data_IF_580890392650
#
_entry.id   IF_580890392650
#
_cell.length_a   1.000
_cell.length_b   1.000
_cell.length_c   1.000
_cell.angle_alpha   90.00
_cell.angle_beta   90.00
_cell.angle_gamma   90.00
#
_symmetry.space_group_name_H-M   'P 1'
#
loop_
_entity.id
_entity.type
_entity.pdbx_description
1 polymer ?
#
# COMPACT_ATOMS: atom_id res chain seq x y z
N UNK A 1 24.13 1.36 18.04
CA UNK A 1 22.52 0.60 18.04
C UNK A 1 21.65 1.43 17.42
N UNK A 2 20.89 0.69 16.84
CA UNK A 2 19.98 1.36 15.43
C UNK A 2 18.35 0.93 16.00
N UNK A 3 17.89 2.13 16.57
CA UNK A 3 16.27 2.07 17.10
C UNK A 3 15.48 2.78 16.05
N UNK A 4 14.78 2.40 15.38
CA UNK A 4 13.47 3.84 14.40
C UNK A 4 12.59 3.01 14.36
N UNK A 5 11.26 4.03 14.05
CA UNK A 5 10.12 3.85 13.68
C UNK A 5 9.86 4.02 12.30
N UNK A 6 8.82 3.26 11.81
CA UNK A 6 8.22 3.73 9.98
C UNK A 6 6.91 3.37 10.20
N UNK A 7 6.24 4.22 9.91
CA UNK A 7 4.86 4.16 9.17
C UNK A 7 4.36 4.29 7.16
N UNK A 8 3.69 3.53 6.69
CA UNK A 8 2.75 3.98 6.03
C UNK A 8 1.60 3.81 6.25
N UNK A 9 0.87 4.80 5.18
CA UNK A 9 -0.61 4.66 5.21
C UNK A 9 -1.33 3.83 4.48
N UNK A 10 -2.63 3.54 4.55
CA UNK A 10 -3.54 2.59 3.35
C UNK A 10 -3.17 3.61 2.10
N UNK A 11 -4.49 3.28 1.50
CA UNK A 11 -5.18 3.75 0.00
C UNK A 11 -6.40 3.67 -0.05
N UNK A 12 -7.01 4.84 -0.70
CA UNK A 12 -8.79 5.06 -1.06
C UNK A 12 -8.57 5.02 -2.31
N UNK A 13 -9.62 4.53 -3.58
CA UNK A 13 -9.70 5.30 -4.58
C UNK A 13 -11.12 6.12 -4.21
N UNK A 14 -10.86 7.15 -4.37
CA UNK A 14 -11.97 8.68 -3.94
C UNK A 14 -12.88 8.43 -5.84
N UNK A 15 -11.99 9.05 -6.58
CA UNK A 15 -12.56 9.17 -8.16
C UNK A 15 -12.24 8.19 -9.49
N UNK A 16 -12.85 8.13 -10.37
CA UNK A 16 -13.13 6.93 -11.03
C UNK A 16 -12.98 5.22 -10.88
N UNK A 17 -12.62 4.73 -11.67
CA UNK A 17 -12.94 3.24 -11.56
C UNK A 17 -11.69 2.25 -11.30
N UNK A 18 -11.55 0.87 -10.84
CA UNK A 18 -10.89 0.04 -10.56
C UNK A 18 -10.16 -0.58 -11.93
N UNK A 19 -10.66 -0.66 -13.14
CA UNK A 19 -10.09 -0.95 -14.44
C UNK A 19 -8.72 0.23 -14.91
N UNK A 20 -7.81 -0.31 -15.16
CA UNK A 20 -6.72 0.80 -16.15
C UNK A 20 -7.22 0.92 -17.64
N UNK A 21 -7.97 2.05 -18.12
CA UNK A 21 -8.68 2.01 -19.24
C UNK A 21 -7.77 3.05 -19.59
N UNK A 22 -6.77 3.28 -20.78
CA UNK A 22 -6.14 4.05 -21.19
C UNK A 22 -7.15 5.63 -21.64
N UNK A 23 -6.27 6.39 -21.09
CA UNK A 23 -6.73 7.90 -20.92
C UNK A 23 -7.97 8.27 -19.78
N UNK A 24 -8.01 7.69 -19.30
CA UNK A 24 -9.35 8.33 -17.85
C UNK A 24 -8.55 8.39 -16.76
N UNK A 25 -8.84 9.55 -16.17
CA UNK A 25 -8.54 10.51 -15.25
C UNK A 25 -9.02 9.52 -13.16
N UNK A 26 -8.06 9.34 -12.80
CA UNK A 26 -8.60 8.93 -11.56
C UNK A 26 -8.05 9.63 -10.25
N UNK A 27 -8.34 9.71 -9.05
CA UNK A 27 -7.84 9.90 -8.00
C UNK A 27 -7.97 9.22 -7.17
N UNK A 28 -6.62 9.01 -6.39
CA UNK A 28 -6.26 7.94 -5.22
C UNK A 28 -5.95 8.55 -3.99
N UNK A 29 -6.15 8.64 -3.01
CA UNK A 29 -6.00 9.13 -1.70
C UNK A 29 -5.16 8.24 -0.70
N UNK A 30 -4.47 8.66 -0.15
CA UNK A 30 -3.65 8.16 1.31
C UNK A 30 -4.56 7.90 2.13
N UNK A 31 -4.82 6.73 3.19
CA UNK A 31 -5.98 6.57 4.58
C UNK A 31 -5.24 7.01 5.46
N UNK A 32 -5.21 7.71 6.51
CA UNK A 32 -4.66 7.74 7.80
C UNK A 32 -4.53 6.61 8.35
N UNK A 33 -5.16 5.72 8.12
CA UNK A 33 -4.89 4.37 8.79
C UNK A 33 -3.92 3.50 8.20
N UNK A 34 -2.68 3.52 9.31
CA UNK A 34 -1.39 3.22 9.11
C UNK A 34 -0.76 1.84 9.73
N UNK A 35 -0.22 1.08 8.61
CA UNK A 35 0.76 -0.25 8.98
C UNK A 35 2.21 1.00 10.03
N UNK A 36 2.81 -0.02 11.01
CA UNK A 36 3.28 0.70 11.57
C UNK A 36 4.41 -0.46 11.89
N UNK A 37 6.07 0.09 11.65
CA UNK A 37 6.99 -0.96 12.03
C UNK A 37 8.12 -0.26 12.92
N UNK A 38 8.08 -0.84 13.65
CA UNK A 38 9.56 -0.54 14.73
C UNK A 38 10.42 -1.16 14.46
N UNK A 39 11.81 -0.73 14.31
CA UNK A 39 13.23 -1.85 13.91
C UNK A 39 14.00 -0.92 15.08
N UNK A 40 14.68 -2.68 15.31
CA UNK A 40 15.97 -2.46 16.37
C UNK A 40 16.95 -3.61 16.08
N UNK A 41 17.88 -2.99 16.30
CA UNK A 41 19.33 -3.82 16.07
C UNK A 41 20.23 -3.79 17.37
N UNK A 42 20.12 -4.85 17.68
CA UNK A 42 21.03 -5.02 19.08
C UNK A 42 22.44 -5.01 18.83
N UNK A 43 23.12 -4.82 19.24
CA UNK A 43 25.03 -4.29 19.47
C UNK A 43 25.41 -6.04 19.53
N UNK A 44 26.34 -6.64 18.69
CA UNK A 44 26.70 -7.82 18.64
C UNK A 44 26.92 -8.67 19.86
N UNK A 45 27.05 -9.93 19.77
CA UNK A 45 27.30 -11.10 21.07
C UNK A 45 26.99 -9.89 22.20
N UNK A 46 25.50 -9.44 22.27
CA UNK A 46 24.64 -9.09 23.46
C UNK A 46 23.61 -10.56 23.72
N UNK A 47 23.07 -10.95 23.03
CA UNK A 47 22.76 -12.60 23.04
C UNK A 47 23.72 -13.50 22.17
N UNK A 48 23.36 -14.80 23.05
CA UNK A 48 24.48 -16.12 22.99
C UNK A 48 24.51 -16.11 21.62
N UNK A 49 23.38 -16.44 20.93
CA UNK A 49 23.20 -16.61 19.22
C UNK A 49 22.41 -15.47 18.62
N UNK A 50 23.02 -15.09 17.75
CA UNK A 50 22.41 -13.90 16.58
C UNK A 50 20.89 -14.66 15.75
N UNK A 51 20.03 -13.64 15.94
CA UNK A 51 18.79 -14.11 15.08
C UNK A 51 18.02 -12.89 14.62
N UNK A 52 17.08 -13.27 13.41
CA UNK A 52 16.38 -12.41 12.72
C UNK A 52 15.00 -12.78 13.83
N UNK A 53 14.31 -11.33 13.92
CA UNK A 53 13.37 -11.35 14.76
C UNK A 53 11.90 -10.64 13.89
N UNK A 54 10.88 -11.54 14.09
CA UNK A 54 9.41 -10.91 13.24
C UNK A 54 8.78 -10.92 13.86
N UNK A 55 7.85 -10.13 14.49
CA UNK A 55 6.89 -9.97 15.16
C UNK A 55 5.69 -9.61 14.11
N UNK A 56 4.82 -9.44 13.78
CA UNK A 56 3.88 -9.17 13.20
C UNK A 56 2.59 -9.98 13.47
N UNK A 57 2.00 -9.37 14.32
CA UNK A 57 0.92 -8.67 15.48
C UNK A 57 -0.24 -9.15 15.02
N UNK A 58 -0.69 -8.28 14.04
CA UNK A 58 -1.92 -8.34 12.94
C UNK A 58 -2.50 -9.64 12.37
N UNK A 59 -1.77 -10.73 12.47
CA UNK A 59 -1.96 -11.94 11.56
C UNK A 59 -1.47 -12.94 12.63
N UNK A 60 -1.18 -12.46 14.42
CA UNK A 60 -0.74 -13.63 14.82
C UNK A 60 0.63 -14.17 14.20
N UNK A 61 1.82 -13.79 14.04
CA UNK A 61 2.90 -14.42 13.65
C UNK A 61 4.20 -13.70 14.28
N UNK A 62 4.48 -14.53 14.88
CA UNK A 62 6.09 -14.48 15.08
C UNK A 62 7.34 -15.19 14.96
N UNK A 63 8.54 -14.90 14.79
CA UNK A 63 9.22 -15.60 14.07
C UNK A 63 10.96 -15.47 14.55
N UNK A 64 11.25 -16.03 15.30
CA UNK A 64 13.05 -16.14 15.53
C UNK A 64 13.74 -17.11 15.11
N UNK A 65 14.75 -16.33 13.91
CA UNK A 65 15.26 -17.39 13.12
C UNK A 65 16.95 -16.75 13.05
N UNK A 66 17.50 -17.95 13.15
CA UNK A 66 19.24 -18.52 13.34
C UNK A 66 19.55 -17.33 12.78
N UNK A 67 20.26 -16.39 12.34
CA UNK A 67 21.34 -15.51 11.93
C UNK A 67 21.77 -16.21 10.68
N UNK A 68 22.67 -16.71 11.15
CA UNK A 68 23.57 -18.04 11.04
C UNK A 68 22.80 -18.64 9.31
N UNK A 69 21.91 -19.58 9.38
CA UNK A 69 20.95 -20.07 8.63
C UNK A 69 20.60 -19.21 7.64
N UNK A 70 20.05 -18.56 7.79
CA UNK A 70 19.98 -16.96 6.58
C UNK A 70 21.04 -16.78 6.04
N UNK A 71 22.44 -16.35 6.64
CA UNK A 71 23.59 -15.95 6.21
C UNK A 71 24.13 -17.00 5.00
N UNK A 72 24.14 -18.27 5.60
CA UNK A 72 24.62 -19.39 4.53
C UNK A 72 23.87 -19.92 3.00
N UNK A 73 22.44 -19.12 3.68
CA UNK A 73 21.42 -19.55 2.39
C UNK A 73 21.38 -18.48 1.40
N UNK A 74 21.52 -17.43 1.46
CA UNK A 74 21.69 -15.96 0.97
C UNK A 74 22.75 -15.17 0.55
N UNK A 75 24.18 -15.32 1.70
CA UNK A 75 24.66 -14.57 1.44
C UNK A 75 26.47 -15.06 1.35
N UNK A 76 26.68 -16.28 1.63
CA UNK A 76 27.92 -17.14 1.30
C UNK A 76 28.44 -17.27 -0.28
N UNK A 77 29.85 -17.18 0.19
CA UNK A 77 30.45 -16.75 -1.32
C UNK A 77 30.17 -16.85 -2.49
N UNK A 78 29.73 -18.27 -2.90
CA UNK A 78 29.38 -18.35 -4.36
C UNK A 78 27.33 -17.93 -4.79
N UNK A 79 27.25 -17.04 -3.70
CA UNK A 79 25.91 -16.34 -4.38
C UNK A 79 26.11 -15.35 -4.86
N UNK A 80 25.57 -15.38 -6.55
CA UNK A 80 25.47 -14.10 -7.49
C UNK A 80 24.92 -12.93 -6.58
N UNK A 81 25.36 -12.07 -6.51
CA UNK A 81 24.48 -10.71 -5.51
C UNK A 81 24.30 -10.15 -7.16
N UNK A 82 24.60 -10.27 -7.95
CA UNK A 82 23.94 -9.56 -9.21
C UNK A 82 22.76 -10.61 -9.86
N UNK A 83 22.28 -11.07 -8.54
CA UNK A 83 20.90 -11.85 -9.31
C UNK A 83 19.69 -11.41 -9.54
N UNK A 84 19.02 -11.57 -10.86
CA UNK A 84 17.71 -11.19 -11.08
C UNK A 84 16.60 -11.27 -10.17
N UNK A 85 15.82 -10.21 -9.66
CA UNK A 85 14.73 -10.37 -8.66
C UNK A 85 13.94 -11.56 -8.55
N UNK A 86 13.44 -12.26 -10.13
CA UNK A 86 12.94 -13.59 -10.15
C UNK A 86 13.60 -14.63 -9.69
N UNK A 87 14.65 -14.54 -9.36
CA UNK A 87 15.47 -16.14 -8.81
C UNK A 87 15.64 -15.51 -7.39
N UNK A 88 15.68 -14.26 -6.80
CA UNK A 88 15.55 -13.74 -5.57
C UNK A 88 14.21 -14.53 -4.82
N UNK A 89 13.17 -14.16 -5.56
CA UNK A 89 12.27 -14.61 -5.31
C UNK A 89 12.01 -16.27 -5.15
N UNK A 90 12.83 -16.92 -5.91
CA UNK A 90 12.14 -18.43 -6.02
C UNK A 90 12.87 -19.14 -4.74
N UNK A 91 14.09 -18.35 -4.62
CA UNK A 91 14.91 -18.62 -3.60
C UNK A 91 14.42 -18.34 -2.18
N UNK A 92 13.78 -17.24 -2.48
CA UNK A 92 13.00 -16.80 -1.15
C UNK A 92 11.98 -17.91 -0.33
N UNK A 93 11.18 -18.40 -1.88
CA UNK A 93 9.82 -19.20 -1.43
C UNK A 93 10.34 -20.29 -0.64
N UNK A 94 11.58 -21.27 -1.28
CA UNK A 94 12.26 -22.12 -1.26
C UNK A 94 12.87 -22.24 0.39
N UNK A 95 13.30 -21.18 0.68
CA UNK A 95 13.86 -20.61 2.07
C UNK A 95 12.51 -20.61 3.48
N UNK A 96 11.75 -20.04 3.06
CA UNK A 96 10.50 -19.67 3.83
C UNK A 96 9.65 -21.30 3.77
N UNK A 97 9.64 -22.00 2.76
CA UNK A 97 9.27 -23.21 2.98
C UNK A 97 10.30 -24.07 4.01
N UNK A 98 11.48 -23.95 4.17
CA UNK A 98 12.06 -24.78 5.20
C UNK A 98 12.33 -24.29 6.84
N UNK A 99 11.30 -22.63 6.58
CA UNK A 99 11.09 -21.96 8.10
C UNK A 99 9.87 -23.07 9.13
N UNK A 100 9.39 -23.60 8.32
CA UNK A 100 8.44 -24.59 9.10
C UNK A 100 8.51 -25.43 10.37
N UNK A 101 10.02 -25.05 11.02
CA UNK A 101 10.43 -25.67 12.49
C UNK A 101 11.54 -24.90 12.99
N UNK A 102 11.19 -23.38 12.90
CA UNK A 102 12.57 -22.44 13.38
C UNK A 102 10.98 -22.19 14.53
N UNK A 103 11.94 -21.38 15.68
CA UNK A 103 11.09 -20.88 16.85
C UNK A 103 10.03 -19.68 16.31
N UNK A 104 9.10 -20.08 16.91
CA UNK A 104 8.00 -19.20 16.61
C UNK A 104 6.41 -19.72 15.80
N UNK A 105 5.28 -19.41 15.64
CA UNK A 105 4.42 -19.76 15.08
C UNK A 105 3.79 -19.55 14.00
N UNK A 106 5.08 -19.81 13.13
CA UNK A 106 4.88 -19.78 11.79
C UNK A 106 3.66 -21.14 10.99
N UNK A 107 2.98 -21.18 10.44
CA UNK A 107 2.26 -21.74 10.00
C UNK A 107 2.07 -21.72 8.41
N UNK A 108 2.34 -22.80 7.90
CA UNK A 108 2.63 -22.38 6.03
C UNK A 108 1.62 -22.89 5.69
N UNK A 109 0.24 -23.05 6.14
CA UNK A 109 -0.80 -23.41 5.85
C UNK A 109 -1.68 -22.49 5.46
N UNK A 110 -1.33 -21.17 6.42
CA UNK A 110 -1.74 -19.80 6.47
C UNK A 110 -0.96 -19.25 5.31
N UNK A 111 -1.70 -18.68 4.47
CA UNK A 111 -1.69 -17.73 3.21
C UNK A 111 -0.98 -15.93 3.91
N UNK A 112 -1.90 -16.05 4.94
CA UNK A 112 -1.20 -14.66 5.54
C UNK A 112 0.42 -14.95 5.50
N UNK A 113 0.81 -15.74 6.73
CA UNK A 113 1.95 -16.09 6.99
C UNK A 113 2.90 -16.17 6.06
N UNK A 114 2.44 -17.19 4.93
CA UNK A 114 3.68 -17.27 4.18
C UNK A 114 3.59 -16.41 3.19
N UNK A 115 2.44 -15.82 2.75
CA UNK A 115 3.39 -14.24 1.45
C UNK A 115 3.60 -12.95 2.80
N UNK A 116 3.23 -13.21 3.97
CA UNK A 116 4.10 -12.02 4.85
C UNK A 116 5.97 -12.14 5.12
N UNK A 117 6.14 -13.55 5.58
CA UNK A 117 7.79 -13.85 5.60
C UNK A 117 8.20 -13.86 4.02
N UNK A 118 7.69 -14.51 3.04
CA UNK A 118 8.06 -13.93 1.66
C UNK A 118 8.10 -13.09 1.20
N UNK A 119 7.48 -11.91 1.64
CA UNK A 119 7.62 -10.53 1.12
C UNK A 119 8.95 -9.74 2.46
N UNK A 120 9.33 -10.29 3.84
CA UNK A 120 9.83 -9.74 4.27
C UNK A 120 11.43 -10.19 3.75
N UNK A 121 11.60 -11.16 3.61
CA UNK A 121 12.77 -12.33 3.07
C UNK A 121 13.34 -10.99 1.37
N UNK A 122 12.35 -11.56 0.90
CA UNK A 122 12.27 -10.81 -0.23
C UNK A 122 13.03 -9.51 -0.54
N UNK A 123 12.31 -8.39 0.53
CA UNK A 123 12.88 -7.01 0.35
C UNK A 123 14.02 -7.08 1.03
N UNK A 124 14.09 -7.91 2.44
CA UNK A 124 15.77 -7.44 2.85
C UNK A 124 16.73 -7.94 2.26
N UNK A 125 16.73 -9.27 1.61
CA UNK A 125 17.92 -9.66 0.13
C UNK A 125 17.70 -8.79 -0.73
N UNK A 126 16.70 -8.48 -1.18
CA UNK A 126 16.81 -7.48 -2.16
C UNK A 126 17.43 -6.35 -2.06
N UNK A 127 17.48 -5.68 -1.04
CA UNK A 127 17.76 -4.15 -0.83
C UNK A 127 18.95 -4.71 -0.48
N UNK A 128 19.57 -5.79 0.68
CA UNK A 128 20.89 -5.71 0.79
C UNK A 128 21.77 -6.39 -0.18
N UNK A 129 21.34 -7.15 -1.28
CA UNK A 129 21.89 -6.99 -1.99
C UNK A 129 22.65 -5.87 -2.90
N UNK A 130 21.34 -4.99 -3.54
CA UNK A 130 21.47 -3.87 -4.13
C UNK A 130 22.34 -2.47 -3.41
N UNK A 131 21.97 -2.62 -2.08
CA UNK A 131 22.49 -1.74 -1.13
C UNK A 131 23.73 -1.88 -0.10
N UNK A 132 24.40 -3.05 -0.40
CA UNK A 132 25.28 -3.68 0.62
C UNK A 132 25.42 -3.34 2.14
N UNK A 133 23.82 -4.11 2.70
CA UNK A 133 23.44 -4.24 4.20
C UNK A 133 24.61 -5.10 4.32
N UNK A 134 25.22 -4.68 5.44
CA UNK A 134 25.85 -5.88 6.17
C UNK A 134 25.34 -6.16 7.58
N UNK A 135 24.88 -7.49 7.29
CA UNK A 135 23.88 -7.85 8.29
C UNK A 135 24.68 -9.36 9.47
N UNK A 136 24.97 -8.21 10.25
CA UNK A 136 26.58 -9.04 11.70
C UNK A 136 25.68 -9.49 12.94
N UNK A 137 24.33 -9.07 13.13
CA UNK A 137 24.01 -8.97 14.22
C UNK A 137 22.58 -9.21 14.23
N UNK A 138 21.93 -9.14 15.65
CA UNK A 138 20.46 -9.56 15.76
C UNK A 138 20.37 -8.45 15.79
N UNK A 139 18.81 -8.01 14.77
CA UNK A 139 17.43 -7.38 14.49
C UNK A 139 16.60 -7.82 14.72
N UNK A 140 15.54 -7.02 15.36
CA UNK A 140 14.27 -7.34 15.63
C UNK A 140 13.30 -6.14 14.82
N UNK A 141 12.19 -7.03 14.17
CA UNK A 141 11.08 -6.25 13.60
C UNK A 141 9.80 -6.40 13.94
N UNK A 142 9.23 -5.07 14.01
CA UNK A 142 7.76 -5.66 14.73
C UNK A 142 7.04 -4.52 14.08
N UNK A 143 5.82 -5.06 13.93
CA UNK A 143 4.85 -5.02 12.73
C UNK A 143 3.46 -4.98 13.38
N UNK A 144 2.37 -3.76 13.11
CA UNK A 144 0.99 -3.88 13.78
C UNK A 144 0.52 -3.19 12.62
N UNK A 145 -0.82 -3.04 12.12
CA UNK A 145 -1.36 -2.57 11.16
C UNK A 145 -2.86 -2.63 11.72
N UNK A 146 -3.70 -1.47 11.68
CA UNK A 146 -5.24 -1.44 11.52
C UNK A 146 -5.60 -1.33 10.37
N UNK A 147 -4.97 -1.53 9.26
CA UNK A 147 -5.59 -2.13 8.28
C UNK A 147 -5.79 -2.97 7.71
N UNK A 148 -7.60 -3.40 7.52
CA UNK A 148 -8.11 -4.21 7.36
C UNK A 148 -7.44 -5.37 6.16
N UNK A 149 -7.36 -6.85 6.11
CA UNK A 149 -6.55 -7.03 5.07
C UNK A 149 -7.63 -7.56 4.02
N UNK A 150 -7.51 -7.80 2.71
CA UNK A 150 -8.06 -8.21 1.25
C UNK A 150 -9.36 -7.43 1.07
N UNK A 151 -9.66 -5.79 1.49
CA UNK A 151 -10.69 -5.17 1.35
C UNK A 151 -9.89 -3.81 0.28
N UNK A 152 -9.12 -4.35 -0.13
CA UNK A 152 -8.39 -3.23 -1.57
C UNK A 152 -7.60 -1.90 -0.99
N UNK A 153 -7.86 -1.96 0.05
CA UNK A 153 -7.51 -0.61 1.47
C UNK A 153 -5.52 -0.33 0.77
N UNK A 154 -4.85 -1.46 -0.27
CA UNK A 154 -3.28 -1.37 0.12
C UNK A 154 -2.55 -1.77 1.42
N UNK A 155 -3.78 -3.06 2.63
CA UNK A 155 -2.57 -3.42 3.26
C UNK A 155 -1.40 -3.68 3.17
N UNK A 156 -1.13 -4.51 2.18
CA UNK A 156 -0.14 -5.43 1.84
C UNK A 156 0.79 -4.24 1.21
N UNK A 157 0.45 -3.57 0.06
CA UNK A 157 1.56 -2.76 -0.18
C UNK A 157 2.34 -0.98 1.12
N UNK A 158 1.22 -1.23 1.83
CA UNK A 158 1.52 -0.46 3.21
C UNK A 158 2.78 -1.20 3.83
N UNK A 159 2.01 -2.62 3.96
CA UNK A 159 3.65 -3.51 4.61
C UNK A 159 4.73 -3.16 3.78
N UNK A 160 4.55 -3.22 2.60
CA UNK A 160 5.68 -3.72 1.65
C UNK A 160 6.79 -2.52 1.88
N UNK A 161 6.33 -1.45 1.85
CA UNK A 161 6.57 0.17 1.88
C UNK A 161 7.17 0.42 2.73
N UNK A 162 6.68 -0.27 4.51
CA UNK A 162 7.23 0.07 5.66
C UNK A 162 8.60 -0.87 5.38
N UNK A 163 8.69 -2.30 5.74
CA UNK A 163 9.62 -3.11 5.00
C UNK A 163 10.74 -2.33 4.09
N UNK A 164 10.19 -1.88 3.09
CA UNK A 164 11.34 -1.12 2.13
C UNK A 164 11.81 -0.39 2.54
N UNK A 165 11.50 0.79 3.07
CA UNK A 165 11.66 1.76 3.74
C UNK A 165 12.39 1.61 5.21
N UNK A 166 12.54 0.75 5.62
CA UNK A 166 13.17 -0.04 7.21
C UNK A 166 14.79 -0.47 7.21
N UNK A 167 14.67 -1.47 5.53
CA UNK A 167 16.22 -1.53 5.42
C UNK A 167 16.82 -0.81 4.32
N UNK A 168 16.06 0.04 3.99
CA UNK A 168 16.49 1.51 2.64
C UNK A 168 17.22 2.36 4.18
N UNK A 169 16.28 2.86 5.43
CA UNK A 169 16.78 3.74 6.59
C UNK A 169 17.86 2.92 6.62
N UNK A 170 18.16 1.43 7.25
CA UNK A 170 19.21 0.87 8.20
C UNK A 170 20.02 0.64 6.98
N UNK A 171 20.25 0.61 5.36
CA UNK A 171 21.50 1.26 4.60
C UNK A 171 21.99 2.69 4.97
N UNK A 172 20.92 3.33 4.92
CA UNK A 172 21.27 4.69 4.96
C UNK A 172 22.02 4.64 6.58
N UNK A 173 21.54 4.70 7.66
CA UNK A 173 22.43 4.76 8.89
C UNK A 173 23.81 3.95 9.12
N UNK A 174 23.94 2.60 8.27
CA UNK A 174 25.30 2.18 7.74
C UNK A 174 26.27 3.18 7.09
N UNK A 175 25.80 3.85 6.31
CA UNK A 175 26.65 4.75 5.28
C UNK A 175 26.44 6.24 6.09
N UNK A 176 26.54 5.95 7.56
CA UNK A 176 26.37 7.53 8.27
C UNK A 176 25.51 8.16 8.15
N UNK A 177 24.51 8.35 7.38
CA UNK A 177 23.34 9.03 6.94
C UNK A 177 21.93 8.88 7.87
N UNK A 178 22.59 9.73 8.82
CA UNK A 178 21.05 10.05 9.73
C UNK A 178 20.33 10.93 9.65
N UNK A 179 18.83 11.11 8.95
CA UNK A 179 17.63 11.87 8.83
C UNK A 179 16.92 10.95 9.07
N UNK A 180 15.79 12.71 9.45
CA UNK A 180 14.15 11.86 10.12
C UNK A 180 13.31 11.43 8.58
N UNK A 181 13.36 12.64 7.60
CA UNK A 181 13.05 12.37 6.54
C UNK A 181 13.40 11.53 5.69
N UNK A 182 12.66 11.28 4.41
CA UNK A 182 13.51 10.68 3.22
C UNK A 182 13.27 11.42 2.37
N UNK A 183 14.54 11.74 1.29
CA UNK A 183 14.21 12.38 0.14
C UNK A 183 13.45 12.14 -0.84
N UNK A 184 13.33 12.95 -1.85
CA UNK A 184 12.07 12.52 -2.93
C UNK A 184 12.88 11.18 -3.59
N UNK A 185 14.29 11.28 -4.02
CA UNK A 185 14.99 9.87 -4.68
C UNK A 185 14.66 8.92 -3.98
N UNK A 186 14.95 9.18 -2.76
CA UNK A 186 15.04 7.93 -2.08
C UNK A 186 13.38 7.39 -1.57
N UNK A 187 12.65 8.07 -1.73
CA UNK A 187 10.90 7.58 -1.71
C UNK A 187 10.83 7.36 -2.78
N UNK A 188 11.55 7.42 -4.49
CA UNK A 188 11.36 7.15 -5.49
C UNK A 188 11.59 5.57 -5.55
N UNK A 189 13.18 4.95 -4.81
CA UNK A 189 13.41 3.61 -4.71
C UNK A 189 12.65 2.75 -4.44
N UNK A 190 12.49 3.23 -2.64
CA UNK A 190 12.04 2.77 -1.81
C UNK A 190 10.24 2.63 -2.28
N UNK A 191 9.39 2.97 -2.95
CA UNK A 191 8.63 2.79 -4.08
C UNK A 191 8.82 1.69 -5.27
N UNK A 192 9.90 1.99 -5.89
CA UNK A 192 10.26 0.76 -6.97
C UNK A 192 10.45 -0.39 -6.27
N UNK A 193 11.08 -0.69 -5.08
CA UNK A 193 11.23 -2.10 -4.00
C UNK A 193 10.01 -2.52 -4.06
N UNK A 194 9.38 -2.04 -3.01
CA UNK A 194 7.86 -2.00 -2.78
C UNK A 194 7.40 -2.67 -3.72
N UNK A 195 6.61 -2.00 -4.92
CA UNK A 195 5.97 -1.99 -6.21
C UNK A 195 6.85 -3.65 -6.62
N UNK A 196 7.81 -3.57 -6.84
CA UNK A 196 8.77 -5.26 -7.44
C UNK A 196 8.23 -6.06 -6.83
N UNK A 197 7.37 -5.63 -5.49
CA UNK A 197 7.67 -7.01 -4.58
C UNK A 197 5.84 -7.62 -4.24
N UNK A 198 5.25 -6.24 -4.57
CA UNK A 198 3.91 -6.44 -4.56
C UNK A 198 3.41 -7.00 -6.07
N UNK A 199 4.62 -6.74 -7.01
CA UNK A 199 3.73 -7.51 -8.35
C UNK A 199 4.29 -9.04 -8.45
N UNK A 200 5.37 -8.96 -7.51
CA UNK A 200 5.77 -10.28 -7.57
C UNK A 200 5.28 -11.25 -6.74
N UNK A 201 4.80 -10.57 -5.55
CA UNK A 201 4.29 -11.84 -4.49
C UNK A 201 2.74 -11.79 -4.65
N UNK A 202 2.42 -10.38 -5.06
CA UNK A 202 0.59 -10.83 -4.92
C UNK A 202 0.35 -10.55 -6.13
N UNK A 203 1.07 -10.52 -7.52
CA UNK A 203 0.57 -10.35 -8.47
C UNK A 203 -0.51 -9.09 -8.61
N UNK A 204 0.13 -8.34 -8.18
CA UNK A 204 -0.62 -6.86 -7.91
C UNK A 204 -0.41 -6.32 -9.46
N UNK A 205 -1.10 -6.03 -10.29
CA UNK A 205 -0.98 -5.22 -11.71
C UNK A 205 -1.34 -3.62 -11.85
N UNK A 206 -1.16 -3.33 -10.36
CA UNK A 206 -1.26 -2.51 -10.02
C UNK A 206 0.23 -1.16 -9.11
N UNK A 207 0.99 -1.27 -10.22
CA UNK A 207 2.11 -0.39 -9.16
C UNK A 207 1.90 0.98 -8.96
N UNK A 208 0.97 1.58 -9.22
CA UNK A 208 0.73 3.09 -8.56
C UNK A 208 0.59 2.71 -7.49
N UNK A 209 0.25 2.22 -6.61
CA UNK A 209 -1.16 1.84 -5.85
C UNK A 209 0.33 2.10 -4.59
N UNK A 210 1.65 1.42 -5.04
CA UNK A 210 2.60 1.60 -4.17
C UNK A 210 3.08 3.13 -3.64
N UNK A 211 3.09 3.88 -5.22
CA UNK A 211 3.41 5.38 -5.53
C UNK A 211 2.80 6.32 -4.11
N UNK A 212 1.55 6.07 -4.35
CA UNK A 212 0.73 6.95 -2.93
C UNK A 212 0.72 6.34 -2.12
N UNK A 213 1.14 5.33 -1.92
CA UNK A 213 1.43 4.75 -0.32
C UNK A 213 2.77 5.50 0.28
N UNK A 214 3.60 5.70 -0.61
CA UNK A 214 5.11 6.36 -0.41
C UNK A 214 4.98 7.43 -0.45
N UNK A 215 4.06 8.22 -1.20
CA UNK A 215 4.30 9.73 -1.55
C UNK A 215 3.09 10.87 -0.13
N UNK A 216 1.98 9.73 0.38
CA UNK A 216 1.16 10.46 0.83
C UNK A 216 0.25 11.33 0.01
N UNK A 217 -1.05 11.70 0.59
CA UNK A 217 -1.80 13.13 0.22
C UNK A 217 -2.62 12.23 -1.22
N UNK A 218 -3.01 13.09 -2.32
CA UNK A 218 -3.77 13.17 -2.95
C UNK A 218 -3.25 13.08 -4.54
N UNK A 219 -3.07 11.45 -5.11
CA UNK A 219 -2.17 11.36 -6.65
C UNK A 219 -4.11 11.21 -7.87
N UNK A 220 -3.30 12.22 -8.65
CA UNK A 220 -4.40 12.23 -9.77
C UNK A 220 -3.13 11.12 -11.02
N UNK A 221 -4.05 10.09 -11.74
CA UNK A 221 -3.97 9.23 -12.57
C UNK A 221 -4.67 9.89 -13.75
N UNK A 222 -3.94 10.11 -15.21
CA UNK A 222 -5.06 10.34 -16.31
C UNK A 222 -3.42 9.34 -17.16
N UNK A 223 -4.09 9.21 -18.54
CA UNK A 223 -3.13 8.82 -19.58
C UNK A 223 -2.25 7.72 -19.16
N UNK A 224 -2.39 6.95 -18.50
CA UNK A 224 -1.53 6.12 -17.62
C UNK A 224 -0.18 6.30 -16.88
N UNK A 225 -0.56 7.44 -16.77
CA UNK A 225 1.13 8.59 -16.07
C UNK A 225 0.05 8.87 -14.64
N UNK A 226 0.88 9.45 -13.63
CA UNK A 226 0.82 10.60 -12.41
C UNK A 226 0.30 12.04 -13.08
N UNK A 227 -0.69 12.37 -13.15
CA UNK A 227 -0.57 13.66 -13.64
C UNK A 227 -0.45 14.67 -12.53
N UNK A 228 -1.22 14.82 -11.59
CA UNK A 228 -0.50 15.54 -10.34
C UNK A 228 -0.62 14.65 -8.26
N UNK A 229 0.65 14.65 -7.65
CA UNK A 229 0.44 15.06 -6.33
C UNK A 229 -0.25 16.18 -5.96
N UNK A 230 -0.81 16.08 -4.61
CA UNK A 230 -1.14 17.06 -3.97
C UNK A 230 -0.60 16.84 -2.22
N UNK A 231 0.49 16.98 -2.19
CA UNK A 231 1.29 16.40 -0.71
C UNK A 231 1.01 17.84 -0.12
N UNK A 232 0.99 17.37 1.25
CA UNK A 232 -0.19 18.13 2.16
C UNK A 232 -0.91 18.84 2.34
N UNK A 233 -2.07 17.80 1.41
CA UNK A 233 -3.04 18.41 1.36
C UNK A 233 -3.98 18.29 2.46
N UNK A 234 -4.82 19.23 3.03
CA UNK A 234 -6.04 19.19 4.58
C UNK A 234 -6.21 18.11 4.68
N UNK A 235 -6.39 17.38 5.28
CA UNK A 235 -7.06 16.25 5.95
C UNK A 235 -8.37 16.31 5.70
N UNK A 236 -8.97 15.08 4.71
CA UNK A 236 -11.02 15.16 4.56
C UNK A 236 -10.86 13.60 5.59
N UNK A 237 -11.84 14.24 6.55
CA UNK A 237 -12.72 13.54 7.76
C UNK A 237 -13.73 12.59 6.27
N UNK A 238 -13.14 11.18 6.55
CA UNK A 238 -14.23 10.04 6.06
C UNK A 238 -14.81 9.02 6.85
N UNK A 239 -15.45 8.39 6.37
CA UNK A 239 -16.04 7.65 7.32
C UNK A 239 -16.21 6.24 6.83
N UNK A 240 -15.29 5.39 7.21
CA UNK A 240 -14.65 3.78 6.49
C UNK A 240 -15.86 2.51 6.67
N UNK A 241 -17.08 2.30 5.94
CA UNK A 241 -17.90 1.37 6.22
C UNK A 241 -17.44 0.06 5.85
N UNK A 242 -17.13 -1.07 5.91
CA UNK A 242 -16.53 -2.09 5.69
C UNK A 242 -18.16 -3.50 5.39
N UNK A 243 -18.85 -3.80 4.27
CA UNK A 243 -20.13 -4.40 4.31
C UNK A 243 -20.26 -5.87 5.02
N UNK A 244 -18.81 -6.19 4.89
CA UNK A 244 -18.05 -7.88 5.25
C UNK A 244 -19.09 -8.71 4.37
N UNK A 245 -18.80 -8.33 3.33
CA UNK A 245 -19.55 -9.26 2.01
C UNK A 245 -18.18 -9.63 1.56
N UNK A 246 -18.09 -11.50 2.05
CA UNK A 246 -16.74 -12.01 1.69
C UNK A 246 -17.14 -12.33 0.13
N UNK A 247 -16.24 -11.43 -0.88
CA UNK A 247 -16.56 -11.78 -1.99
C UNK A 247 -15.19 -11.75 -3.28
N UNK A 248 -14.83 -12.84 -3.82
CA UNK A 248 -14.10 -12.48 -4.40
C UNK A 248 -14.16 -11.59 -5.68
N UNK A 249 -14.38 -10.10 -5.05
CA UNK A 249 -14.50 -9.19 -6.03
C UNK A 249 -14.18 -8.96 -7.47
N UNK A 250 -12.33 -8.94 -7.04
CA UNK A 250 -11.70 -8.58 -8.33
C UNK A 250 -11.67 -10.31 -9.41
N UNK A 251 -12.21 -11.19 -8.84
CA UNK A 251 -12.85 -12.21 -10.50
C UNK A 251 -14.22 -11.72 -11.36
N UNK A 252 -15.00 -12.24 -10.04
CA UNK A 252 -16.28 -12.23 -10.86
C UNK A 252 -16.76 -10.06 -11.19
N UNK A 253 -15.74 -9.56 -10.48
CA UNK A 253 -16.09 -7.85 -11.51
C UNK A 253 -15.35 -8.08 -12.58
N UNK A 254 -14.27 -8.64 -13.03
CA UNK A 254 -13.47 -8.52 -14.15
C UNK A 254 -14.36 -9.75 -15.08
N UNK A 255 -15.06 -10.25 -14.60
CA UNK A 255 -15.96 -11.22 -15.62
C UNK A 255 -17.21 -10.63 -15.65
N UNK A 256 -17.42 -10.12 -15.05
CA UNK A 256 -18.93 -9.27 -15.08
C UNK A 256 -18.38 -8.07 -16.30
N UNK A 257 -17.53 -7.60 -16.25
CA UNK A 257 -17.31 -5.93 -16.78
C UNK A 257 -16.70 -6.63 -18.49
N UNK A 258 -15.57 -7.64 -18.58
CA UNK A 258 -15.74 -7.98 -19.96
C UNK A 258 -16.96 -8.24 -20.58
N UNK A 259 -17.82 -8.99 -19.89
CA UNK A 259 -19.75 -9.05 -20.34
C UNK A 259 -19.99 -7.76 -21.02
N UNK A 260 -19.94 -6.43 -20.16
CA UNK A 260 -20.60 -5.52 -20.46
C UNK A 260 -19.59 -4.86 -21.68
N UNK A 261 -18.39 -4.95 -21.30
CA UNK A 261 -17.37 -4.10 -22.04
C UNK A 261 -17.92 -4.88 -23.90
N UNK A 262 -18.43 -6.32 -24.23
CA UNK A 262 -18.30 -6.55 -25.31
C UNK A 262 -19.75 -5.90 -25.74
N UNK A 263 -20.33 -5.63 -24.93
CA UNK A 263 -21.95 -5.26 -25.54
C UNK A 263 -22.60 -4.05 -25.87
N UNK A 264 -22.30 -2.59 -25.61
CA UNK A 264 -22.95 -1.53 -25.96
C UNK A 264 -21.77 0.15 -25.85
N UNK A 265 -22.27 0.81 -26.66
CA UNK A 265 -22.26 2.27 -26.87
C UNK A 265 -22.58 2.83 -25.74
N UNK A 266 -23.45 2.33 -24.87
CA UNK A 266 -24.25 3.17 -23.53
C UNK A 266 -22.68 2.86 -22.36
N UNK A 267 -22.18 1.71 -22.24
CA UNK A 267 -20.94 1.64 -21.42
C UNK A 267 -20.08 2.90 -21.79
N UNK A 268 -19.64 3.25 -22.98
CA UNK A 268 -18.54 4.30 -23.13
C UNK A 268 -19.06 5.59 -22.63
N UNK A 269 -20.10 5.80 -22.95
CA UNK A 269 -21.10 7.26 -22.61
C UNK A 269 -21.19 7.08 -20.82
N UNK A 270 -21.58 6.33 -19.93
CA UNK A 270 -21.67 6.68 -18.69
C UNK A 270 -19.85 6.63 -18.33
N UNK A 271 -18.86 6.01 -19.06
CA UNK A 271 -18.01 5.88 -18.38
C UNK A 271 -17.06 7.24 -18.69
N UNK A 272 -17.38 7.93 -19.74
CA UNK A 272 -17.36 9.31 -20.00
C UNK A 272 -17.52 9.96 -18.90
N UNK A 273 -18.67 10.15 -18.60
CA UNK A 273 -19.22 10.43 -17.40
C UNK A 273 -18.62 10.66 -15.92
N UNK A 274 -17.72 9.37 -15.92
CA UNK A 274 -16.93 8.98 -14.71
C UNK A 274 -15.49 9.63 -14.48
N UNK A 275 -15.26 9.52 -16.36
CA UNK A 275 -14.48 10.08 -16.11
C UNK A 275 -14.25 11.63 -16.03
N UNK A 276 -15.23 12.23 -16.74
CA UNK A 276 -15.71 14.04 -16.15
C UNK A 276 -15.95 14.67 -14.83
N UNK A 277 -16.71 13.72 -14.06
CA UNK A 277 -16.95 13.65 -12.60
C UNK A 277 -15.38 13.86 -11.84
N UNK A 278 -14.34 12.92 -11.97
CA UNK A 278 -13.23 12.78 -12.00
C UNK A 278 -12.36 13.93 -12.28
N UNK A 279 -12.29 14.12 -13.65
CA UNK A 279 -11.88 15.59 -13.86
C UNK A 279 -12.29 17.13 -12.71
N UNK A 280 -13.71 17.14 -12.82
CA UNK A 280 -14.45 18.12 -12.05
C UNK A 280 -13.79 18.17 -10.68
N UNK A 281 -13.59 16.88 -9.96
CA UNK A 281 -12.97 16.46 -8.58
C UNK A 281 -11.81 17.19 -8.88
N UNK A 282 -10.95 16.89 -9.80
CA UNK A 282 -9.22 17.62 -9.64
C UNK A 282 -9.36 19.09 -9.80
N UNK A 283 -10.46 19.74 -10.40
CA UNK A 283 -11.00 20.96 -9.93
C UNK A 283 -11.08 21.52 -8.98
N UNK A 284 -11.90 21.09 -8.18
CA UNK A 284 -12.42 20.97 -7.17
C UNK A 284 -10.76 21.11 -5.67
N UNK A 285 -10.19 19.54 -6.02
CA UNK A 285 -8.83 19.77 -4.83
C UNK A 285 -7.95 20.98 -5.83
N UNK A 286 -7.36 21.45 -6.74
CA UNK A 286 -6.47 22.36 -7.27
C UNK A 286 -7.19 23.75 -6.66
N UNK A 287 -8.41 24.45 -6.47
CA UNK A 287 -8.60 25.23 -5.76
C UNK A 287 -8.73 25.15 -3.93
N UNK A 288 -9.44 24.58 -3.60
CA UNK A 288 -9.04 23.98 -2.34
C UNK A 288 -7.41 24.18 -1.87
N UNK A 289 -6.37 23.43 -2.73
CA UNK A 289 -5.37 23.56 -2.25
C UNK A 289 -4.73 25.36 -2.65
N UNK A 290 -5.29 26.04 -3.86
CA UNK A 290 -4.60 26.99 -4.06
C UNK A 290 -5.07 28.21 -2.87
N UNK A 291 -6.62 27.77 -2.23
CA UNK A 291 -6.53 28.74 -1.08
C UNK A 291 -6.35 28.85 0.05
N UNK A 292 -5.58 27.31 0.51
CA UNK A 292 -4.82 26.79 1.26
C UNK A 292 -3.84 27.47 1.20
N UNK A 293 -2.62 28.00 0.08
CA UNK A 293 -1.45 28.06 -0.04
C UNK A 293 -1.34 29.82 0.24
N UNK A 294 -2.48 30.63 -0.04
CA UNK A 294 -2.40 32.15 -0.38
C UNK A 294 -3.38 32.67 1.33
N UNK A 295 -3.77 31.46 1.72
CA UNK A 295 -4.33 31.97 3.55
C UNK A 295 -3.28 31.56 4.33
N UNK A 296 -2.37 32.07 5.36
CA UNK A 296 -1.29 31.41 6.40
C UNK A 296 -2.62 31.40 7.74
N UNK A 297 -3.47 30.86 7.31
CA UNK A 297 -4.65 30.30 8.40
C UNK A 297 -4.41 28.86 9.06
N UNK A 298 -3.65 28.81 10.45
CA UNK A 298 -4.02 27.85 11.41
C UNK A 298 -5.90 26.97 11.11
N UNK A 299 -5.80 25.95 11.18
CA UNK A 299 -7.13 25.27 11.65
C UNK A 299 -8.15 24.47 10.44
N UNK A 300 -7.89 23.64 9.12
CA UNK A 300 -8.33 22.82 9.58
C UNK A 300 -10.38 22.33 8.79
N UNK A 301 -10.68 23.86 8.62
CA UNK A 301 -11.60 23.86 7.67
C UNK A 301 -11.76 24.23 6.79
N UNK A 302 -12.13 24.12 5.26
CA UNK A 302 -12.69 24.39 4.09
C UNK A 302 -14.04 25.07 3.78
N UNK A 303 -14.09 26.07 3.27
CA UNK A 303 -15.77 26.45 3.04
C UNK A 303 -16.47 25.01 3.01
N UNK A 304 -17.72 24.95 3.40
CA UNK A 304 -18.72 24.36 3.58
C UNK A 304 -18.92 23.91 1.80
N UNK A 305 -19.49 24.81 1.01
CA UNK A 305 -19.40 24.79 0.18
C UNK A 305 -18.35 23.68 -1.15
N UNK A 306 -17.06 23.25 -0.87
CA UNK A 306 -16.44 22.33 -1.48
C UNK A 306 -16.30 20.92 -1.01
N UNK A 307 -16.90 20.92 0.62
CA UNK A 307 -17.09 19.72 1.18
C UNK A 307 -18.84 18.74 0.28
N UNK A 308 -19.55 20.05 0.00
CA UNK A 308 -20.92 19.81 -0.55
C UNK A 308 -20.50 19.59 -1.89
N UNK A 309 -19.69 20.43 -2.75
CA UNK A 309 -19.57 20.20 -4.44
C UNK A 309 -18.60 18.19 -4.33
N UNK A 310 -17.47 18.24 -3.51
CA UNK A 310 -17.11 16.98 -3.63
C UNK A 310 -18.14 15.60 -3.12
N UNK A 311 -18.88 15.80 -2.26
CA UNK A 311 -20.05 14.93 -1.66
C UNK A 311 -20.70 14.74 -2.69
N UNK A 312 -21.41 15.61 -3.75
CA UNK A 312 -22.10 15.90 -4.70
C UNK A 312 -21.32 15.04 -5.81
N UNK A 313 -20.36 14.88 -6.23
CA UNK A 313 -19.44 14.70 -7.35
C UNK A 313 -19.56 12.78 -6.65
N UNK A 314 -19.30 12.94 -5.38
CA UNK A 314 -19.33 11.23 -4.90
C UNK A 314 -20.95 10.31 -5.01
N UNK A 315 -21.69 11.30 -5.16
CA UNK A 315 -22.99 10.82 -5.34
C UNK A 315 -23.30 10.25 -6.31
N UNK A 316 -22.94 11.94 -7.46
CA UNK A 316 -23.01 11.20 -9.07
C UNK A 316 -21.93 10.30 -9.35
N UNK A 317 -20.93 10.00 -9.11
CA UNK A 317 -20.45 8.90 -9.47
C UNK A 317 -20.93 7.34 -9.09
N UNK A 318 -21.13 7.37 -7.21
CA UNK A 318 -21.72 6.10 -7.04
C UNK A 318 -23.26 5.63 -8.06
N UNK A 319 -24.11 6.82 -8.26
CA UNK A 319 -25.33 6.46 -9.27
C UNK A 319 -24.53 6.37 -10.87
N UNK A 320 -23.32 6.40 -11.24
CA UNK A 320 -23.52 6.24 -12.46
C UNK A 320 -22.53 4.42 -12.31
N UNK A 321 -21.90 4.25 -11.11
CA UNK A 321 -21.29 2.87 -11.00
C UNK A 321 -22.79 1.89 -10.83
N UNK A 322 -23.91 2.02 -10.19
CA UNK A 322 -25.10 0.99 -10.14
C UNK A 322 -25.31 1.12 -11.45
N UNK A 323 -25.46 2.27 -12.54
CA UNK A 323 -25.77 1.96 -13.79
C UNK A 323 -25.32 0.82 -14.40
N UNK A 324 -23.67 0.57 -14.33
CA UNK A 324 -22.89 0.31 -14.56
C UNK A 324 -23.22 -1.77 -14.14
N UNK A 325 -24.25 -2.26 -13.39
CA UNK A 325 -24.72 -3.12 -12.58
C UNK A 325 -23.15 -3.74 -12.02
N UNK A 326 -22.68 -3.06 -10.59
CA UNK A 326 -22.11 -3.82 -10.32
C UNK A 326 -23.00 -3.71 -8.69
N UNK A 327 -23.70 -4.65 -8.91
CA UNK A 327 -24.62 -5.29 -7.72
C UNK A 327 -24.23 -5.55 -6.17
N UNK A 328 -24.77 -4.82 -5.42
CA UNK A 328 -23.72 -4.45 -3.94
C UNK A 328 -25.06 -4.17 -3.17
N UNK A 329 -26.25 -4.61 -3.05
CA UNK A 329 -27.16 -4.30 -2.25
C UNK A 329 -27.24 -4.10 -0.41
N UNK A 330 -26.21 -4.44 -0.21
CA UNK A 330 -24.94 -3.92 1.36
C UNK A 330 -24.47 -2.50 0.70
N UNK A 331 -24.35 -1.98 -0.02
CA UNK A 331 -23.75 -1.17 -0.58
C UNK A 331 -25.00 0.41 -0.45
N UNK A 332 -25.76 0.09 -1.55
CA UNK A 332 -26.80 0.66 -1.24
C UNK A 332 -27.36 0.72 -0.26
N UNK A 333 -27.82 0.33 0.94
CA UNK A 333 -28.43 -0.04 2.29
C UNK A 333 -27.07 1.36 3.47
N UNK A 334 -26.33 0.62 3.25
CA UNK A 334 -24.66 2.24 3.33
C UNK A 334 -24.84 3.19 2.87
N UNK A 335 -24.89 3.52 1.92
CA UNK A 335 -25.78 4.31 1.28
C UNK A 335 -26.96 5.26 1.82
N UNK A 336 -28.16 4.40 1.66
CA UNK A 336 -29.23 5.24 2.50
C UNK A 336 -28.91 5.19 3.75
N UNK A 337 -28.49 4.63 5.01
CA UNK A 337 -28.06 4.94 6.12
C UNK A 337 -27.25 6.14 6.08
N UNK A 338 -26.48 6.47 5.54
CA UNK A 338 -25.69 7.43 5.20
C UNK A 338 -26.26 8.74 5.35
N UNK A 339 -27.13 8.57 4.38
CA UNK A 339 -27.92 9.52 3.57
C UNK A 339 -29.15 10.27 5.08
N UNK A 340 -29.69 9.29 5.22
CA UNK A 340 -30.51 9.38 6.42
C UNK A 340 -29.89 9.94 7.82
N UNK A 341 -28.65 10.28 8.00
CA UNK A 341 -27.39 10.76 8.83
C UNK A 341 -26.60 12.14 8.22
N UNK A 342 -27.25 12.62 7.24
CA UNK A 342 -26.59 13.47 6.81
C UNK A 342 -25.31 13.39 5.86
N UNK A 343 -24.51 11.98 5.80
CA UNK A 343 -23.32 11.99 5.35
C UNK A 343 -23.70 11.48 3.75
N UNK A 344 -22.72 11.49 3.05
CA UNK A 344 -22.50 11.14 1.69
C UNK A 344 -21.45 10.06 1.20
N UNK A 345 -22.57 8.49 1.46
CA UNK A 345 -21.59 7.14 0.99
C UNK A 345 -21.33 7.24 -0.08
N UNK A 346 -19.86 6.56 -0.50
CA UNK A 346 -19.72 5.60 -1.54
C UNK A 346 -19.79 4.28 -1.53
#
# INVERSE_FOLDING_TARGET
>A
MYNFNISAPGKVLLYGNSQERPKQAWVIASLNIRTKLSFALLPPRVVPNEYIQLDFSSINLQMKIPLRTFLIYFFYKNFNRQCPARQIYKQVKKYVQMLSGCRGNYDPSDLRHRLSLEMFFFLLVLIAYDQGINITSTFIVKVSTKLPMGYGLGSSSSYAVCLAACFWRWSLLQKGIARFEFLNKELAKIAVYAGCCDEKIYNTLRPVDTSVIVRGGITVFANNATLKTYRRFTSIKILLVYSKINKNINKDWIINFNKIQNLNLKSESIMNSIDNLSRTSIDVFEKMKNDTDNVSVELDTFPESYYDELAELVRMNQGLLKVLNVPHGNVDLVCAIAQEHFYMGV
#
